data_IF_012855214526
#
_entry.id   IF_012855214526
#
_cell.length_a   1.000
_cell.length_b   1.000
_cell.length_c   1.000
_cell.angle_alpha   90.00
_cell.angle_beta   90.00
_cell.angle_gamma   90.00
#
_symmetry.space_group_name_H-M   'P 1'
#
loop_
_entity.id
_entity.type
_entity.pdbx_description
1 polymer ?
#
# COMPACT_ATOMS: atom_id res chain seq x y z
N UNK A 1 -13.22 17.08 -10.48
CA UNK A 1 -12.08 16.60 -9.22
C UNK A 1 -12.86 15.22 -9.52
N UNK A 2 -11.67 14.41 -9.61
CA UNK A 2 -12.18 12.87 -9.55
C UNK A 2 -11.49 12.18 -8.20
N UNK A 3 -12.40 11.75 -7.33
CA UNK A 3 -12.51 11.42 -6.28
C UNK A 3 -12.23 9.78 -6.64
N UNK A 4 -10.84 9.07 -5.56
CA UNK A 4 -10.83 7.76 -6.24
C UNK A 4 -11.07 7.63 -4.65
N UNK A 5 -12.19 6.36 -4.93
CA UNK A 5 -12.95 4.99 -4.19
C UNK A 5 -11.69 4.42 -3.66
N UNK A 6 -12.06 4.31 -2.24
CA UNK A 6 -10.91 3.70 -1.45
C UNK A 6 -11.73 2.85 -0.77
N UNK A 7 -11.66 1.32 -0.57
CA UNK A 7 -11.76 0.53 0.77
C UNK A 7 -11.33 0.68 2.08
N UNK A 8 -12.16 1.15 2.72
CA UNK A 8 -12.32 1.75 4.26
C UNK A 8 -11.21 0.51 4.97
N UNK A 9 -11.64 -0.72 4.55
CA UNK A 9 -11.64 -1.49 5.71
C UNK A 9 -9.97 -1.94 5.22
N UNK A 10 -9.83 -2.14 3.97
CA UNK A 10 -8.42 -2.35 3.53
C UNK A 10 -7.48 -1.88 4.05
N UNK A 11 -7.79 0.22 3.86
CA UNK A 11 -6.94 1.02 4.20
C UNK A 11 -6.67 0.80 5.65
N UNK A 12 -7.11 0.99 6.50
CA UNK A 12 -7.21 0.49 7.91
C UNK A 12 -6.94 -0.52 8.64
N UNK A 13 -6.76 -1.64 7.81
CA UNK A 13 -5.66 -2.50 8.04
C UNK A 13 -4.53 -2.38 7.70
N UNK A 14 -4.49 -1.85 6.42
CA UNK A 14 -2.81 -1.35 5.55
C UNK A 14 -2.51 -0.66 7.23
N UNK A 15 -2.54 0.40 7.39
CA UNK A 15 -2.34 1.33 8.07
C UNK A 15 -1.50 0.90 9.74
N UNK A 16 -2.64 0.13 10.35
CA UNK A 16 -2.47 -0.76 11.64
C UNK A 16 -1.45 -2.07 11.54
N UNK A 17 -1.10 -2.44 10.25
CA UNK A 17 -0.02 -3.29 9.57
C UNK A 17 1.51 -2.16 9.79
N UNK A 18 1.23 -0.88 9.16
CA UNK A 18 2.13 -0.16 8.85
C UNK A 18 2.71 0.57 10.12
N UNK A 19 1.81 1.35 11.53
CA UNK A 19 2.09 0.98 12.97
C UNK A 19 2.68 0.12 13.26
N UNK A 20 2.66 -1.21 13.07
CA UNK A 20 3.48 -2.47 13.59
C UNK A 20 4.85 -2.70 12.60
N UNK A 21 4.91 -1.94 11.62
CA UNK A 21 5.99 -2.84 11.22
C UNK A 21 6.05 -4.06 10.25
N UNK A 22 4.92 -4.53 9.89
CA UNK A 22 4.70 -5.87 9.28
C UNK A 22 3.71 -5.63 8.08
N UNK A 23 4.37 -6.50 7.31
CA UNK A 23 3.75 -6.97 5.44
C UNK A 23 2.35 -8.18 6.41
N UNK A 24 2.27 -8.00 4.92
CA UNK A 24 0.88 -8.86 4.94
C UNK A 24 0.72 -9.53 3.77
N UNK A 25 0.16 -10.88 2.85
CA UNK A 25 0.09 -11.37 1.95
C UNK A 25 -1.07 -10.75 1.15
N UNK A 26 -1.24 -10.85 -0.08
CA UNK A 26 -2.54 -10.58 -1.11
C UNK A 26 -3.77 -11.35 -0.55
N UNK A 27 -3.81 -12.30 -0.03
CA UNK A 27 -4.78 -13.93 0.44
C UNK A 27 -5.05 -13.19 2.18
N UNK A 28 -4.28 -13.66 3.07
CA UNK A 28 -4.32 -12.72 4.26
C UNK A 28 -5.15 -11.31 4.33
N UNK A 29 -4.60 -11.15 3.69
CA UNK A 29 -5.14 -9.25 3.86
C UNK A 29 -7.13 -9.35 3.05
N UNK A 30 -7.00 -10.23 2.45
CA UNK A 30 -8.28 -10.46 1.97
C UNK A 30 -9.51 -10.80 3.02
N UNK A 31 -8.83 -12.52 3.53
CA UNK A 31 -9.53 -12.20 4.73
C UNK A 31 -9.79 -11.68 5.99
N UNK A 32 -8.62 -11.20 6.50
CA UNK A 32 -8.57 -10.38 7.41
C UNK A 32 -9.43 -8.87 7.59
N UNK A 33 -9.28 -8.27 5.89
CA UNK A 33 -10.60 -6.79 6.08
C UNK A 33 -11.65 -7.38 5.29
N UNK A 34 -12.20 -8.93 5.35
CA UNK A 34 -13.57 -9.24 5.04
C UNK A 34 -13.39 -8.52 3.52
N UNK A 35 -12.65 -8.63 2.72
CA UNK A 35 -12.86 -7.94 0.73
C UNK A 35 -13.61 -8.83 0.57
N UNK A 36 -13.76 -10.15 0.59
CA UNK A 36 -14.80 -10.47 -0.01
C UNK A 36 -14.09 -11.57 -1.09
N UNK A 37 -13.30 -11.16 -1.33
CA UNK A 37 -12.87 -11.68 -2.48
C UNK A 37 -12.47 -12.96 -3.30
N UNK A 38 -12.79 -13.81 -4.19
CA UNK A 38 -12.43 -15.16 -4.32
C UNK A 38 -11.38 -15.19 -5.15
N UNK A 39 -9.94 -15.40 -4.19
CA UNK A 39 -8.56 -15.51 -4.66
C UNK A 39 -8.09 -16.28 -5.81
N UNK A 40 -9.00 -17.28 -5.94
CA UNK A 40 -8.68 -18.29 -6.89
C UNK A 40 -9.36 -17.83 -8.51
N UNK A 41 -10.17 -17.00 -8.32
CA UNK A 41 -10.40 -16.43 -9.61
C UNK A 41 -9.72 -14.77 -10.19
N UNK A 42 -9.11 -14.97 -11.28
CA UNK A 42 -8.46 -14.36 -12.26
C UNK A 42 -9.20 -12.72 -12.00
N UNK A 43 -10.34 -12.28 -12.31
CA UNK A 43 -11.37 -11.36 -11.78
C UNK A 43 -11.14 -10.87 -11.01
N UNK A 44 -11.30 -11.74 -9.84
CA UNK A 44 -11.12 -11.10 -8.20
C UNK A 44 -10.00 -10.90 -7.67
N UNK A 45 -8.82 -11.11 -8.60
CA UNK A 45 -7.61 -10.74 -8.16
C UNK A 45 -6.76 -9.72 -8.65
N UNK A 46 -7.67 -9.45 -9.99
CA UNK A 46 -7.57 -7.95 -10.35
C UNK A 46 -7.86 -7.14 -10.00
N UNK A 47 -9.14 -6.99 -9.46
CA UNK A 47 -10.31 -6.13 -8.58
C UNK A 47 -9.67 -5.88 -7.17
N UNK A 48 -9.29 -7.05 -6.36
CA UNK A 48 -8.45 -7.23 -5.21
C UNK A 48 -7.47 -5.64 -5.43
N UNK A 49 -6.57 -6.27 -6.64
CA UNK A 49 -4.81 -5.63 -7.02
C UNK A 49 -5.14 -4.14 -7.35
N UNK A 50 -6.59 -3.59 -7.84
CA UNK A 50 -7.28 -2.42 -8.11
C UNK A 50 -7.55 -1.52 -6.58
N UNK A 51 -8.10 -1.97 -5.87
CA UNK A 51 -8.02 -1.48 -5.00
C UNK A 51 -7.22 -1.20 -3.78
N UNK A 52 -6.42 -2.31 -3.57
CA UNK A 52 -5.01 -1.86 -2.81
C UNK A 52 -3.74 -0.89 -3.72
N UNK A 53 -4.21 -0.69 -5.18
CA UNK A 53 -3.30 0.23 -5.90
C UNK A 53 -4.49 1.42 -5.76
N UNK A 54 -5.74 1.54 -5.48
CA UNK A 54 -6.75 2.91 -5.40
C UNK A 54 -5.88 3.58 -3.94
N UNK A 55 -6.11 2.33 -2.89
CA UNK A 55 -5.50 3.04 -1.52
C UNK A 55 -4.07 3.95 -1.44
N UNK A 56 -2.94 3.23 -2.28
CA UNK A 56 -1.75 3.86 -2.27
C UNK A 56 -1.73 5.42 -3.44
N UNK A 57 -2.52 5.13 -4.13
CA UNK A 57 -2.49 6.25 -5.61
C UNK A 57 -3.15 7.59 -4.52
N UNK A 58 -4.16 6.83 -3.22
CA UNK A 58 -4.80 8.18 -2.80
C UNK A 58 -4.09 8.90 -1.51
N UNK A 59 -3.33 7.60 -0.96
CA UNK A 59 -2.16 8.00 -0.01
C UNK A 59 -0.82 9.22 -0.84
N UNK A 60 -0.31 8.63 -1.64
CA UNK A 60 0.48 9.44 -2.69
C UNK A 60 0.16 10.92 -2.68
N UNK A 61 -1.44 11.03 -3.49
CA UNK A 61 -1.88 12.29 -3.69
C UNK A 61 -1.87 13.04 -3.01
N UNK A 62 -2.03 12.28 -1.21
CA UNK A 62 -1.93 13.17 -0.44
C UNK A 62 -1.02 13.85 0.29
N UNK A 63 0.06 13.47 -0.19
CA UNK A 63 1.45 13.28 0.69
C UNK A 63 2.02 12.38 1.57
N UNK A 64 1.32 11.19 1.65
CA UNK A 64 1.66 10.10 2.09
C UNK A 64 2.38 8.95 1.35
N UNK A 65 2.71 8.08 1.79
CA UNK A 65 3.74 7.18 1.23
C UNK A 65 3.01 6.16 0.96
N UNK A 66 2.82 5.23 0.09
CA UNK A 66 2.02 4.23 -0.56
C UNK A 66 1.55 2.58 0.22
N UNK A 67 0.13 2.79 0.41
CA UNK A 67 -0.07 2.27 1.84
C UNK A 67 0.24 0.03 1.22
N UNK A 68 0.04 0.15 -0.39
CA UNK A 68 0.59 -1.27 -1.20
C UNK A 68 1.61 -1.69 -0.87
N UNK A 69 2.86 -1.41 -0.58
CA UNK A 69 3.92 -1.50 -0.48
C UNK A 69 3.85 -2.54 0.77
N UNK A 70 2.88 -2.33 1.99
CA UNK A 70 3.12 -3.23 2.98
C UNK A 70 2.34 -4.51 2.14
N UNK A 71 2.07 -5.15 1.43
CA UNK A 71 1.65 -6.31 0.64
C UNK A 71 2.08 -6.98 -0.51
N UNK A 72 2.62 -8.23 0.28
CA UNK A 72 3.71 -8.87 -0.27
C UNK A 72 2.99 -10.32 -0.87
N UNK A 73 4.12 -10.91 -1.54
CA UNK A 73 3.86 -12.77 -1.23
C UNK A 73 4.52 -13.25 -0.19
N UNK A 74 4.06 -14.50 -0.22
CA UNK A 74 4.95 -15.32 0.95
C UNK A 74 6.40 -15.01 1.05
N UNK A 75 6.94 -15.00 0.10
CA UNK A 75 8.48 -15.13 -0.10
C UNK A 75 9.19 -13.18 0.87
N UNK A 76 7.74 -12.59 0.72
CA UNK A 76 8.00 -11.48 1.16
C UNK A 76 8.60 -10.31 0.31
N UNK A 77 8.85 -10.64 -1.05
CA UNK A 77 9.14 -9.57 -2.20
C UNK A 77 7.78 -9.78 -3.12
N UNK A 78 7.65 -8.82 -4.28
CA UNK A 78 7.06 -8.42 -4.95
C UNK A 78 7.00 -8.72 -6.23
N UNK A 79 6.32 -9.07 -7.57
CA UNK A 79 7.03 -8.96 -9.12
C UNK A 79 7.50 -7.83 -9.07
N UNK A 80 8.38 -7.52 -10.52
CA UNK A 80 8.23 -6.16 -10.91
C UNK A 80 7.51 -5.17 -11.43
N UNK A 81 6.34 -6.13 -11.76
CA UNK A 81 5.62 -5.00 -12.15
C UNK A 81 4.76 -4.22 -11.12
N UNK A 82 4.83 -4.74 -10.14
CA UNK A 82 4.49 -3.83 -8.68
C UNK A 82 5.23 -2.92 -8.34
N UNK A 83 6.76 -3.15 -8.42
CA UNK A 83 8.02 -2.58 -7.81
C UNK A 83 7.74 -1.46 -9.29
N UNK A 84 7.61 -1.60 -9.97
CA UNK A 84 7.10 -0.49 -11.52
C UNK A 84 6.12 0.64 -10.83
N UNK A 85 5.21 -0.13 -10.71
CA UNK A 85 3.80 0.71 -10.56
C UNK A 85 4.38 1.74 -9.11
N UNK A 86 5.08 0.97 -8.07
CA UNK A 86 4.88 1.51 -6.79
C UNK A 86 5.79 3.01 -6.96
N UNK A 87 7.49 2.31 -7.93
CA UNK A 87 8.06 3.54 -8.54
C UNK A 87 6.92 4.83 -8.89
N UNK A 88 6.73 4.42 -10.21
CA UNK A 88 5.61 5.51 -10.86
C UNK A 88 5.09 6.12 -9.96
N UNK A 89 4.27 5.63 -9.16
CA UNK A 89 3.27 6.56 -7.83
C UNK A 89 4.01 7.43 -6.98
N UNK A 90 5.02 7.19 -6.22
CA UNK A 90 6.53 7.74 -5.61
C UNK A 90 7.13 8.44 -6.70
N UNK A 91 7.23 8.74 -7.96
CA UNK A 91 8.21 9.69 -8.50
C UNK A 91 8.00 11.10 -8.44
N UNK A 92 7.55 11.51 -8.42
CA UNK A 92 6.96 12.53 -7.79
C UNK A 92 7.15 13.28 -6.19
N UNK A 93 6.35 12.84 -5.89
CA UNK A 93 6.35 12.97 -4.23
C UNK A 93 8.03 12.21 -3.89
N UNK A 94 8.44 11.81 -4.07
CA UNK A 94 10.13 11.26 -3.51
C UNK A 94 11.35 11.90 -4.59
N UNK A 95 11.08 12.41 -5.42
CA UNK A 95 11.65 12.75 -6.54
C UNK A 95 12.62 11.94 -6.67
N UNK A 96 12.46 10.76 -7.13
CA UNK A 96 13.09 9.55 -7.39
C UNK A 96 13.65 9.81 -8.88
N UNK A 97 14.91 9.57 -8.73
CA UNK A 97 15.44 8.98 -10.34
C UNK A 97 15.42 7.80 -11.08
N UNK A 98 14.95 8.03 -12.15
CA UNK A 98 14.49 6.35 -13.00
C UNK A 98 16.01 6.07 -13.41
N UNK A 99 16.90 6.62 -13.27
CA UNK A 99 18.23 6.61 -13.79
C UNK A 99 19.32 5.69 -12.66
N UNK A 100 18.87 6.04 -11.49
CA UNK A 100 19.68 6.08 -9.90
C UNK A 100 19.10 4.84 -9.15
N UNK A 101 17.13 4.89 -9.34
CA UNK A 101 16.78 4.13 -8.43
C UNK A 101 16.54 2.97 -8.84
N UNK A 102 16.96 1.84 -8.09
CA UNK A 102 17.04 0.48 -8.60
C UNK A 102 15.75 -0.11 -7.90
N UNK A 103 15.20 -1.06 -8.55
CA UNK A 103 13.44 -1.44 -8.75
C UNK A 103 13.83 -3.14 -8.04
N UNK A 104 13.92 -3.24 -6.62
CA UNK A 104 14.40 -4.43 -5.96
C UNK A 104 14.27 -4.79 -4.28
N UNK A 105 14.30 -5.61 -3.62
CA UNK A 105 13.82 -5.31 -2.19
C UNK A 105 14.41 -4.21 -1.26
N UNK A 106 15.10 -3.94 -1.95
CA UNK A 106 15.73 -2.32 -1.23
C UNK A 106 14.35 -1.37 -0.93
N UNK A 107 14.17 -1.00 -2.50
CA UNK A 107 13.46 -0.27 -2.82
C UNK A 107 12.26 -0.50 -2.07
N UNK A 108 11.54 -1.60 -2.26
CA UNK A 108 10.13 -2.06 -1.37
C UNK A 108 10.33 -1.45 0.06
N UNK A 109 11.46 -2.11 0.39
CA UNK A 109 11.80 -2.51 2.29
C UNK A 109 12.18 -0.75 2.82
N UNK A 110 12.78 0.01 2.25
CA UNK A 110 12.86 1.31 1.98
C UNK A 110 11.32 2.22 2.08
N UNK A 111 10.05 1.73 1.22
CA UNK A 111 8.73 2.58 1.14
C UNK A 111 8.38 1.65 2.28
N UNK A 112 8.84 0.60 2.70
CA UNK A 112 7.78 0.16 4.11
C UNK A 112 8.60 0.84 5.43
N UNK A 113 9.70 1.06 5.61
CA UNK A 113 10.25 2.07 6.47
C UNK A 113 9.01 3.32 6.55
N UNK A 114 9.10 4.19 5.47
CA UNK A 114 8.73 5.41 5.23
C UNK A 114 7.19 5.31 5.52
N UNK A 115 6.51 4.20 5.25
CA UNK A 115 5.06 4.06 6.54
C UNK A 115 4.83 3.46 7.16
N UNK A 116 6.07 2.99 7.83
CA UNK A 116 5.99 3.06 9.23
C UNK A 116 6.45 4.12 9.89
N UNK A 117 7.67 4.84 9.54
CA UNK A 117 7.78 6.22 10.31
C UNK A 117 6.32 7.21 10.01
N UNK A 118 5.74 7.31 9.10
CA UNK A 118 4.72 8.21 8.82
C UNK A 118 3.59 7.64 9.69
N UNK A 119 2.90 6.84 9.74
CA UNK A 119 2.02 6.31 10.18
C UNK A 119 2.42 6.27 12.26
N UNK A 120 3.43 5.70 12.61
CA UNK A 120 3.51 6.59 14.24
C UNK A 120 4.13 7.51 14.28
N UNK A 121 3.71 8.52 13.47
CA UNK A 121 3.53 9.95 13.98
C UNK A 121 2.21 9.98 14.70
N UNK A 122 2.12 10.31 16.29
CA UNK A 122 0.47 10.41 16.65
C UNK A 122 -0.56 11.48 15.57
N UNK A 123 -0.14 12.37 15.39
CA UNK A 123 -0.75 13.41 14.98
C UNK A 123 -1.17 13.05 12.99
N UNK A 124 -0.53 12.35 12.81
CA UNK A 124 -0.77 11.52 10.91
C UNK A 124 -1.82 10.53 11.39
N UNK A 125 -1.45 9.67 12.90
CA UNK A 125 -2.68 8.67 12.77
C UNK A 125 -3.62 9.21 12.94
N UNK A 126 -4.19 9.94 14.24
CA UNK A 126 -5.22 10.77 14.22
C UNK A 126 -5.45 11.81 13.46
N UNK A 127 -5.55 12.44 12.30
CA UNK A 127 -6.06 13.28 11.93
C UNK A 127 -6.40 12.51 10.47
N UNK A 128 -5.07 11.36 9.63
CA UNK A 128 -5.40 10.83 8.15
C UNK A 128 -5.87 9.28 8.64
N UNK A 129 -5.74 8.80 9.66
CA UNK A 129 -5.93 7.12 10.16
C UNK A 129 -7.26 6.75 9.65
N UNK A 130 -7.52 5.72 11.27
CA UNK A 130 -8.47 4.79 10.96
C UNK A 130 -9.73 6.01 11.71
N UNK A 131 -10.49 5.93 11.32
CA UNK A 131 -12.02 6.80 11.34
C UNK A 131 -12.61 5.93 12.56
N UNK A 132 -12.97 6.24 14.05
CA UNK A 132 -14.12 5.95 15.00
C UNK A 132 -15.07 6.70 14.62
N UNK A 133 -15.78 5.86 14.34
CA UNK A 133 -17.34 6.53 13.97
C UNK A 133 -18.14 6.11 15.09
#
# INVERSE_FOLDING_TARGET
MDEIYVNREIREMLIELAVQNRTTTYSRLNTDSNAGYNYRDAEDRDSFTEDIEAISMSEVRNGRPPLGCMVVFKSGSVTKPILESLFTMCQEFYDLSPETTKLNSKFLKDLQAKCHEYWTVTDHYNEFGPRKM
#
